data_IF_840703059449
#
_entry.id   IF_840703059449
#
_cell.length_a   1.000
_cell.length_b   1.000
_cell.length_c   1.000
_cell.angle_alpha   90.00
_cell.angle_beta   90.00
_cell.angle_gamma   90.00
#
_symmetry.space_group_name_H-M   'P 1'
#
loop_
_entity.id
_entity.type
_entity.pdbx_description
1 polymer ?
#
# COMPACT_ATOMS: atom_id res chain seq x y z
N UNK A 1 -8.21 -18.99 14.95
CA UNK A 1 -7.68 -19.38 13.49
C UNK A 1 -8.44 -17.82 12.16
N UNK A 2 -8.20 -17.89 11.36
CA UNK A 2 -8.54 -16.99 10.76
C UNK A 2 -10.04 -16.51 10.64
N UNK A 3 -10.71 -17.75 10.24
CA UNK A 3 -12.52 -17.59 9.80
C UNK A 3 -12.82 -17.47 11.47
N UNK A 4 -12.02 -17.31 12.96
CA UNK A 4 -12.84 -16.66 13.98
C UNK A 4 -12.64 -15.06 14.06
N UNK A 5 -11.61 -14.95 13.37
CA UNK A 5 -10.80 -13.44 13.86
C UNK A 5 -12.13 -12.65 12.49
N UNK A 6 -12.01 -13.40 11.42
CA UNK A 6 -13.36 -12.65 10.32
C UNK A 6 -15.10 -12.72 10.88
N UNK A 7 -15.05 -14.07 11.60
CA UNK A 7 -16.20 -13.76 12.23
C UNK A 7 -16.65 -13.11 13.46
N UNK A 8 -15.56 -12.78 14.45
CA UNK A 8 -16.30 -11.91 15.20
C UNK A 8 -16.28 -10.58 14.47
N UNK A 9 -15.33 -9.97 13.77
CA UNK A 9 -15.76 -8.74 12.61
C UNK A 9 -16.74 -8.71 12.35
N UNK A 10 -17.43 -9.58 11.55
CA UNK A 10 -18.36 -9.72 10.96
C UNK A 10 -19.79 -9.59 12.27
N UNK A 11 -19.46 -10.02 13.01
CA UNK A 11 -20.92 -9.92 14.25
C UNK A 11 -20.90 -8.73 15.28
N UNK A 12 -19.80 -7.66 15.30
CA UNK A 12 -19.70 -6.50 15.57
C UNK A 12 -21.05 -5.68 14.95
N UNK A 13 -20.58 -4.51 15.98
CA UNK A 13 -21.40 -3.14 15.49
C UNK A 13 -20.78 -2.44 14.13
N UNK A 14 -19.57 -2.51 14.22
CA UNK A 14 -18.51 -1.59 12.88
C UNK A 14 -19.59 -1.50 11.88
N UNK A 15 -19.37 -0.45 11.37
CA UNK A 15 -19.84 0.52 9.99
C UNK A 15 -19.06 -0.79 9.45
N UNK A 16 -20.21 -0.49 8.06
CA UNK A 16 -19.81 -1.45 7.33
C UNK A 16 -18.21 -1.61 6.25
N UNK A 17 -18.00 -0.14 6.36
CA UNK A 17 -16.27 -0.14 5.62
C UNK A 17 -15.44 -0.37 6.22
N UNK A 18 -15.37 0.32 7.34
CA UNK A 18 -14.79 -0.66 8.32
C UNK A 18 -14.52 -2.46 8.40
N UNK A 19 -15.88 -3.08 8.40
CA UNK A 19 -15.56 -4.49 8.34
C UNK A 19 -15.27 -5.32 7.22
N UNK A 20 -15.56 -4.79 5.84
CA UNK A 20 -15.15 -4.92 4.87
C UNK A 20 -13.64 -4.92 4.77
N UNK A 21 -12.99 -3.64 4.56
CA UNK A 21 -11.45 -3.16 4.83
C UNK A 21 -11.01 -4.37 6.05
N UNK A 22 -11.33 -4.13 7.20
CA UNK A 22 -10.26 -5.12 8.09
C UNK A 22 -10.31 -6.88 7.60
N UNK A 23 -11.47 -7.25 7.39
CA UNK A 23 -11.41 -8.63 6.58
C UNK A 23 -10.78 -8.56 5.56
N UNK A 24 -10.39 -7.78 4.50
CA UNK A 24 -9.64 -8.04 3.76
C UNK A 24 -7.72 -7.95 3.61
N UNK A 25 -7.79 -6.75 4.99
CA UNK A 25 -6.58 -6.70 5.53
C UNK A 25 -6.23 -8.36 6.15
N UNK A 26 -6.49 -9.05 7.23
CA UNK A 26 -6.64 -10.51 7.70
C UNK A 26 -6.93 -11.30 6.87
N UNK A 27 -7.43 -11.41 5.94
CA UNK A 27 -7.26 -12.43 4.53
C UNK A 27 -6.32 -12.11 4.01
N UNK A 28 -5.35 -10.49 3.28
CA UNK A 28 -4.04 -10.74 2.96
C UNK A 28 -2.95 -11.32 3.74
N UNK A 29 -3.21 -10.78 5.04
CA UNK A 29 -1.88 -11.28 6.24
C UNK A 29 -2.53 -13.03 6.45
N UNK A 30 -3.07 -13.74 6.88
CA UNK A 30 -3.33 -14.88 6.77
C UNK A 30 -3.14 -16.12 5.11
N UNK A 31 -2.96 -15.50 3.75
CA UNK A 31 -2.46 -15.69 2.77
C UNK A 31 -1.23 -15.23 2.73
N UNK A 32 -0.19 -14.85 3.67
CA UNK A 32 1.04 -14.48 3.37
C UNK A 32 1.70 -15.68 4.30
N UNK A 33 1.13 -15.71 5.73
CA UNK A 33 1.47 -16.64 6.66
C UNK A 33 1.67 -18.26 6.23
N UNK A 34 0.01 -18.46 5.55
CA UNK A 34 -0.23 -19.52 4.62
C UNK A 34 1.26 -19.75 3.87
N UNK A 35 1.39 -18.73 3.09
CA UNK A 35 2.54 -18.98 2.19
C UNK A 35 3.72 -19.64 2.57
N UNK A 36 3.96 -18.34 4.05
CA UNK A 36 5.38 -18.79 4.87
C UNK A 36 5.44 -20.00 5.32
N UNK A 37 4.64 -20.14 5.75
CA UNK A 37 4.10 -22.09 6.66
C UNK A 37 4.17 -23.20 5.86
N UNK A 38 3.56 -22.63 4.83
CA UNK A 38 3.21 -23.66 3.32
C UNK A 38 2.53 -24.63 3.80
N UNK A 39 1.20 -24.18 4.73
CA UNK A 39 -0.19 -24.52 4.66
C UNK A 39 -1.25 -24.07 4.64
N UNK A 40 -2.71 -24.53 4.18
CA UNK A 40 -3.47 -23.94 3.84
C UNK A 40 -3.95 -22.72 4.48
N UNK A 41 -4.36 -21.94 4.11
CA UNK A 41 -5.09 -20.53 4.77
C UNK A 41 -6.14 -21.05 5.85
N UNK A 42 -7.28 -21.76 5.72
CA UNK A 42 -7.95 -22.20 6.65
C UNK A 42 -6.91 -23.03 8.17
N UNK A 43 -5.83 -23.43 8.22
CA UNK A 43 -5.19 -24.12 8.96
C UNK A 43 -4.44 -23.26 9.81
N UNK A 44 -4.53 -22.18 8.96
CA UNK A 44 -3.38 -20.96 9.72
C UNK A 44 -4.08 -20.81 10.81
N UNK A 45 -2.97 -20.80 12.33
CA UNK A 45 -3.09 -20.08 13.81
C UNK A 45 -1.83 -18.84 13.67
N UNK A 46 -2.31 -17.65 13.62
CA UNK A 46 -1.76 -16.49 13.72
C UNK A 46 -1.26 -16.91 15.31
N UNK A 47 0.27 -16.88 15.35
CA UNK A 47 1.20 -17.00 16.76
C UNK A 47 1.57 -15.54 16.98
N UNK A 48 1.74 -14.68 16.10
CA UNK A 48 2.19 -13.31 16.52
C UNK A 48 1.08 -12.27 16.30
N UNK A 49 0.43 -12.75 15.38
CA UNK A 49 -0.58 -11.54 14.71
C UNK A 49 -1.57 -11.52 15.11
N UNK A 50 -3.05 -12.98 15.54
CA UNK A 50 -3.73 -12.98 16.00
C UNK A 50 -4.04 -12.49 17.66
N UNK A 51 -3.40 -12.11 18.09
CA UNK A 51 -3.48 -11.63 19.49
C UNK A 51 -4.67 -10.82 19.61
N UNK A 52 -4.99 -9.67 20.32
CA UNK A 52 -5.89 -9.16 21.22
C UNK A 52 -5.51 -7.60 20.35
N UNK A 53 -4.41 -7.19 19.86
CA UNK A 53 -3.36 -6.52 19.86
C UNK A 53 -3.69 -5.80 18.62
N UNK A 54 -3.35 -6.83 17.75
CA UNK A 54 -3.49 -6.98 16.32
C UNK A 54 -5.29 -6.63 15.78
N UNK A 55 -6.00 -7.44 16.13
CA UNK A 55 -7.61 -7.07 16.00
C UNK A 55 -7.43 -6.06 16.10
N UNK A 56 -7.12 -4.93 17.46
CA UNK A 56 -7.44 -3.50 17.89
C UNK A 56 -6.41 -2.70 16.61
N UNK A 57 -5.00 -3.37 16.16
CA UNK A 57 -4.40 -2.28 15.74
C UNK A 57 -5.52 -2.11 14.04
N UNK A 58 -5.83 -3.45 13.52
CA UNK A 58 -6.45 -3.21 12.49
C UNK A 58 -7.36 -2.80 12.32
N UNK A 59 -8.75 -3.10 13.54
CA UNK A 59 -9.90 -2.67 13.01
C UNK A 59 -9.78 -1.37 13.60
N UNK A 60 -9.09 -1.05 14.76
CA UNK A 60 -8.94 0.52 15.11
C UNK A 60 -8.45 1.34 13.93
N UNK A 61 -7.27 0.93 12.84
CA UNK A 61 -7.28 1.85 11.69
C UNK A 61 -8.23 1.99 11.13
N UNK A 62 -8.85 0.72 10.54
CA UNK A 62 -9.84 0.95 9.30
C UNK A 62 -10.91 2.05 9.64
N UNK A 63 -11.58 1.89 11.30
CA UNK A 63 -12.49 2.39 11.61
C UNK A 63 -11.78 4.17 11.99
N UNK A 64 -10.57 4.43 12.12
CA UNK A 64 -10.29 5.60 12.36
C UNK A 64 -10.31 6.31 10.74
N UNK A 65 -9.51 6.03 9.68
CA UNK A 65 -9.56 6.02 8.59
C UNK A 65 -11.22 6.57 8.30
N UNK A 66 -12.02 5.70 8.54
CA UNK A 66 -13.59 6.18 8.30
C UNK A 66 -14.38 6.98 8.95
N UNK A 67 -14.01 7.24 10.59
CA UNK A 67 -14.27 8.63 11.13
C UNK A 67 -13.57 9.68 10.87
N UNK A 68 -12.53 9.56 10.07
CA UNK A 68 -11.83 10.73 9.31
C UNK A 68 -12.53 11.33 7.97
N UNK A 69 -12.93 10.32 7.76
CA UNK A 69 -13.99 10.65 6.56
C UNK A 69 -12.83 10.33 5.30
N UNK A 70 -11.69 9.35 5.33
CA UNK A 70 -10.91 9.34 3.94
C UNK A 70 -11.30 8.25 3.36
N UNK A 71 -10.99 9.22 2.12
CA UNK A 71 -11.23 8.50 0.71
C UNK A 71 -10.31 7.47 0.03
N UNK A 72 -8.92 8.15 0.46
CA UNK A 72 -7.66 7.08 -0.14
C UNK A 72 -6.84 7.30 0.32
N UNK A 73 -5.98 6.40 0.35
CA UNK A 73 -4.83 6.73 1.09
C UNK A 73 -3.30 6.27 0.35
N UNK A 74 -2.43 6.91 0.58
CA UNK A 74 -1.34 6.80 -0.40
C UNK A 74 -0.50 6.73 0.48
N UNK A 75 0.95 5.61 -0.14
CA UNK A 75 1.95 5.48 0.48
C UNK A 75 3.13 5.65 0.38
N UNK A 76 4.25 6.29 0.79
CA UNK A 76 5.34 6.48 0.19
C UNK A 76 6.04 4.51 0.00
N UNK A 77 7.31 4.56 -0.97
CA UNK A 77 7.79 3.58 -0.51
C UNK A 77 8.03 2.88 0.54
N UNK A 78 7.77 1.38 0.98
CA UNK A 78 7.74 0.91 2.57
C UNK A 78 8.98 0.97 2.75
N UNK A 79 9.42 1.78 4.26
CA UNK A 79 10.44 1.24 4.73
C UNK A 79 11.07 -0.14 5.44
N UNK A 80 11.44 -0.77 5.25
CA UNK A 80 11.89 -2.38 5.34
C UNK A 80 13.41 -1.39 6.09
N UNK A 81 14.03 -2.33 7.76
CA UNK A 81 15.50 -2.73 8.00
C UNK A 81 15.43 -3.80 7.31
N UNK A 82 17.50 -3.35 8.14
CA UNK A 82 18.11 -4.43 7.90
C UNK A 82 18.52 -5.17 8.99
N UNK A 83 19.37 -6.53 8.92
CA UNK A 83 19.34 -7.46 10.18
C UNK A 83 18.23 -8.45 10.62
N UNK A 84 18.38 -8.62 11.76
CA UNK A 84 17.11 -9.59 12.20
C UNK A 84 16.68 -9.23 13.12
N UNK A 85 15.63 -10.34 13.28
CA UNK A 85 14.63 -9.92 14.26
C UNK A 85 14.43 -11.11 14.79
N UNK A 86 14.34 -11.57 16.34
CA UNK A 86 13.94 -12.04 17.34
C UNK A 86 12.74 -12.92 17.63
N UNK A 87 11.90 -13.95 17.35
CA UNK A 87 10.54 -13.46 17.06
C UNK A 87 9.98 -15.33 17.31
N UNK A 88 8.83 -16.15 17.56
CA UNK A 88 8.06 -17.10 17.80
C UNK A 88 8.95 -18.22 16.91
N UNK A 89 9.37 -17.76 15.82
CA UNK A 89 10.71 -18.75 14.92
C UNK A 89 11.51 -18.48 14.69
N UNK A 90 12.51 -17.79 16.17
CA UNK A 90 13.44 -17.84 16.59
C UNK A 90 14.29 -15.95 15.27
N UNK A 91 15.56 -16.98 15.44
CA UNK A 91 15.81 -15.27 14.50
C UNK A 91 15.88 -15.48 13.36
N UNK A 92 14.99 -14.05 12.71
CA UNK A 92 14.90 -14.30 11.14
C UNK A 92 15.41 -13.18 10.27
N UNK A 93 15.74 -12.63 9.24
CA UNK A 93 15.91 -11.75 8.62
C UNK A 93 15.24 -10.48 8.86
N UNK A 94 15.59 -9.52 8.01
CA UNK A 94 14.67 -8.40 8.04
C UNK A 94 14.68 -8.06 6.74
N UNK A 95 13.25 -7.62 5.78
CA UNK A 95 12.49 -7.78 6.43
C UNK A 95 11.49 -9.18 7.07
N UNK A 96 10.74 -9.42 7.87
CA UNK A 96 10.53 -10.59 8.10
C UNK A 96 9.33 -11.60 6.99
N UNK A 97 9.54 -13.22 6.73
CA UNK A 97 9.22 -13.81 5.95
C UNK A 97 7.77 -13.14 5.23
N UNK A 98 6.72 -13.01 6.85
CA UNK A 98 5.38 -12.66 5.86
C UNK A 98 5.69 -11.14 5.70
N UNK A 99 6.25 -10.15 5.97
CA UNK A 99 6.22 -8.95 5.59
C UNK A 99 6.95 -8.82 4.21
N UNK A 100 7.96 -9.72 4.28
CA UNK A 100 8.35 -10.20 2.42
C UNK A 100 7.69 -10.44 2.01
N UNK A 101 6.53 -11.59 2.00
CA UNK A 101 5.76 -11.89 1.58
C UNK A 101 4.43 -10.95 1.10
N UNK A 102 3.98 -10.10 1.66
CA UNK A 102 2.96 -8.83 1.69
C UNK A 102 3.74 -7.80 0.76
N UNK A 103 4.95 -7.88 1.00
CA UNK A 103 5.62 -6.71 -0.04
C UNK A 103 5.55 -7.24 -1.31
N UNK A 104 5.40 -8.15 -1.80
CA UNK A 104 5.72 -8.81 -3.45
C UNK A 104 4.65 -8.01 -3.91
N UNK A 105 5.36 -6.69 -5.28
CA UNK A 105 5.12 -6.07 -6.26
C UNK A 105 4.64 -4.70 -5.58
N UNK A 106 5.20 -4.42 -4.34
CA UNK A 106 5.04 -2.81 -4.19
C UNK A 106 6.31 -2.24 -4.07
N UNK A 107 6.53 -1.16 -3.84
CA UNK A 107 7.81 -0.16 -4.00
C UNK A 107 8.45 -0.31 -2.19
N UNK A 108 9.47 -0.70 -2.15
CA UNK A 108 10.07 -0.60 -1.13
C UNK A 108 11.37 -0.01 -1.06
N UNK A 109 11.92 0.99 0.26
CA UNK A 109 12.65 1.23 0.77
C UNK A 109 13.60 0.93 2.10
N UNK A 110 14.90 0.30 1.25
CA UNK A 110 15.78 -0.58 2.34
C UNK A 110 16.60 0.68 3.48
N UNK A 111 16.18 0.73 4.70
CA UNK A 111 17.26 1.55 5.65
C UNK A 111 18.02 0.19 7.01
N UNK A 112 19.15 0.90 6.84
CA UNK A 112 20.19 0.40 7.59
C UNK A 112 19.93 1.44 9.32
N UNK A 113 19.55 -0.11 9.90
CA UNK A 113 18.63 0.47 10.81
C UNK A 113 18.77 -0.93 12.20
N UNK A 114 19.22 -1.89 11.45
CA UNK A 114 19.12 -2.85 12.44
C UNK A 114 17.72 -3.05 13.39
N UNK A 115 16.92 -2.92 13.21
CA UNK A 115 15.40 -3.13 13.67
C UNK A 115 14.44 -3.16 12.45
N UNK A 116 13.53 -3.99 13.02
CA UNK A 116 11.91 -3.64 12.77
C UNK A 116 11.42 -2.86 12.02
N UNK A 117 11.59 -2.11 10.76
CA UNK A 117 10.62 -0.73 10.78
C UNK A 117 9.17 -1.28 10.23
N UNK A 118 9.27 -1.94 9.73
CA UNK A 118 7.67 -2.65 9.20
C UNK A 118 7.25 -3.96 9.34
N UNK A 119 6.05 -4.41 10.48
CA UNK A 119 5.99 -5.31 10.76
C UNK A 119 4.71 -5.94 9.92
N UNK A 120 4.60 -7.71 9.63
CA UNK A 120 3.20 -7.85 8.99
C UNK A 120 2.23 -7.60 9.04
N UNK A 121 1.56 -6.80 10.32
CA UNK A 121 0.32 -6.13 10.71
C UNK A 121 0.59 -4.43 9.66
N UNK A 122 1.69 -3.72 9.94
CA UNK A 122 1.74 -2.48 9.06
C UNK A 122 1.77 -2.86 7.61
N UNK A 123 2.68 -4.06 6.96
CA UNK A 123 2.69 -4.28 5.97
C UNK A 123 0.90 -4.55 5.04
N UNK A 124 0.79 -5.78 5.74
CA UNK A 124 -0.78 -6.03 5.29
C UNK A 124 -2.07 -4.74 5.25
N UNK A 125 -1.86 -3.82 6.31
CA UNK A 125 -2.49 -1.63 6.15
C UNK A 125 -2.40 -1.71 5.11
N UNK A 126 -0.72 -1.23 4.55
CA UNK A 126 -0.64 -0.56 3.87
C UNK A 126 -0.53 -1.55 2.32
N UNK A 127 -0.44 -2.35 1.97
CA UNK A 127 -0.98 -2.67 0.89
C UNK A 127 -2.30 -3.09 0.16
N UNK A 128 -2.98 -3.33 1.52
CA UNK A 128 -4.52 -3.53 1.48
C UNK A 128 -5.50 -2.19 1.24
N UNK A 129 -5.10 -1.04 1.72
CA UNK A 129 -5.47 0.11 2.11
C UNK A 129 -5.59 1.25 1.05
N UNK A 130 -4.05 1.18 0.54
CA UNK A 130 -3.55 2.04 -0.11
C UNK A 130 -3.92 2.08 -1.60
N UNK A 131 -4.17 3.24 -2.05
CA UNK A 131 -4.34 3.01 -3.58
C UNK A 131 -3.58 3.22 -4.15
N UNK A 132 -2.56 3.80 -4.12
CA UNK A 132 -1.31 3.70 -5.11
C UNK A 132 0.51 4.17 -3.98
N UNK A 133 1.15 4.04 -4.54
CA UNK A 133 2.62 4.01 -3.75
C UNK A 133 3.52 4.94 -4.54
N UNK A 134 4.36 5.79 -3.92
CA UNK A 134 5.27 7.00 -5.08
C UNK A 134 5.47 8.15 -3.96
N UNK A 135 5.50 9.24 -4.44
CA UNK A 135 5.80 10.61 -4.30
C UNK A 135 3.97 10.99 -3.69
N UNK A 136 4.32 11.79 -2.43
CA UNK A 136 2.63 12.11 -1.92
C UNK A 136 1.97 12.66 -2.81
N UNK A 137 0.77 12.89 -3.36
CA UNK A 137 0.00 13.75 -4.38
C UNK A 137 -0.22 15.01 -3.79
N UNK A 138 -0.17 16.13 -4.67
CA UNK A 138 -0.57 17.39 -4.71
C UNK A 138 -2.04 17.54 -3.94
N UNK A 139 -1.69 18.34 -2.50
CA UNK A 139 -2.64 18.57 -2.18
C UNK A 139 -2.46 19.81 -0.78
N UNK A 140 -3.43 19.91 -0.31
CA UNK A 140 -3.25 21.37 1.12
C UNK A 140 -3.30 20.22 2.56
N UNK A 141 -1.54 20.16 3.05
CA UNK A 141 -2.11 19.35 4.28
C UNK A 141 -2.94 20.12 5.39
N UNK A 142 -3.61 19.37 5.97
CA UNK A 142 -4.63 19.56 7.21
C UNK A 142 -4.43 19.68 8.56
N UNK A 143 -3.76 18.12 8.59
CA UNK A 143 -3.23 17.82 10.07
C UNK A 143 -2.08 16.94 9.69
N UNK A 144 -0.90 16.61 10.71
CA UNK A 144 0.02 15.40 11.21
C UNK A 144 -0.16 15.11 12.00
N UNK A 145 -0.22 13.49 11.54
CA UNK A 145 0.05 12.27 13.31
C UNK A 145 0.99 11.34 13.15
N UNK A 146 1.75 11.65 14.44
CA UNK A 146 2.84 10.39 14.30
C UNK A 146 2.46 9.44 15.16
N UNK A 147 2.88 8.42 15.11
CA UNK A 147 2.93 6.92 15.84
C UNK A 147 4.24 6.39 15.78
N UNK A 148 4.48 6.07 17.38
CA UNK A 148 5.84 6.33 17.71
C UNK A 148 5.77 4.27 17.78
N UNK A 149 7.04 3.75 17.05
CA UNK A 149 7.62 2.15 17.36
C UNK A 149 8.15 2.79 18.62
N UNK A 150 8.09 1.02 19.34
CA UNK A 150 9.14 0.64 20.40
C UNK A 150 10.46 0.72 20.64
N UNK A 151 11.14 0.32 19.44
CA UNK A 151 12.33 0.21 19.24
C UNK A 151 13.49 1.27 18.50
N UNK A 152 14.32 2.14 19.15
CA UNK A 152 15.14 2.89 18.32
C UNK A 152 15.63 1.86 17.13
N UNK A 153 15.30 2.74 15.93
CA UNK A 153 15.84 2.21 14.35
C UNK A 153 17.05 3.14 14.27
N UNK A 154 18.26 2.83 14.87
CA UNK A 154 19.24 4.01 14.83
C UNK A 154 19.45 5.20 14.70
N UNK A 155 20.02 6.31 13.83
CA UNK A 155 19.90 7.80 14.22
C UNK A 155 17.99 8.32 13.71
N UNK A 156 17.37 7.37 12.90
CA UNK A 156 16.40 7.71 12.50
C UNK A 156 15.51 7.31 13.47
N UNK A 157 14.09 8.47 13.88
CA UNK A 157 12.72 7.93 14.73
C UNK A 157 12.41 6.21 14.69
N UNK A 158 11.99 5.89 14.85
CA UNK A 158 11.26 4.58 14.51
C UNK A 158 9.56 5.67 14.81
N UNK A 159 9.21 6.02 13.77
CA UNK A 159 8.15 6.41 13.56
C UNK A 159 7.29 6.34 12.52
N UNK A 160 5.75 6.47 12.50
CA UNK A 160 5.36 6.32 11.43
C UNK A 160 4.39 8.06 11.50
N UNK A 161 4.96 8.46 10.22
CA UNK A 161 4.30 9.74 9.88
C UNK A 161 2.86 9.84 8.91
N UNK A 162 2.00 10.07 9.02
CA UNK A 162 0.83 10.36 8.50
C UNK A 162 0.14 11.68 8.25
N UNK A 163 0.08 12.09 6.98
CA UNK A 163 -0.53 13.19 6.59
C UNK A 163 -2.05 13.53 6.40
N UNK A 164 -3.24 14.06 7.27
CA UNK A 164 -3.78 14.15 6.43
C UNK A 164 -4.21 16.01 5.40
N UNK A 165 -4.64 15.53 4.21
CA UNK A 165 -4.60 16.38 3.42
C UNK A 165 -6.25 16.68 2.59
N UNK A 166 -6.62 17.90 1.34
CA UNK A 166 -7.24 17.73 1.15
C UNK A 166 -6.32 18.03 -1.14
N UNK A 167 -6.85 16.52 -1.30
CA UNK A 167 -6.37 16.55 -2.75
C UNK A 167 -6.69 17.56 -3.25
N UNK A 168 -5.73 18.39 -4.31
CA UNK A 168 -5.84 19.09 -5.47
C UNK A 168 -5.86 18.23 -6.38
N UNK A 169 -7.46 18.11 -7.10
CA UNK A 169 -8.02 17.82 -8.23
C UNK A 169 -6.92 18.75 -9.30
N UNK A 170 -6.44 18.11 -9.79
CA UNK A 170 -5.24 18.87 -11.15
C UNK A 170 -6.55 18.40 -12.00
N UNK A 171 -6.81 19.56 -12.73
CA UNK A 171 -7.48 19.68 -13.78
C UNK A 171 -6.42 19.13 -14.69
N UNK A 172 -6.03 17.72 -14.99
CA UNK A 172 -5.46 17.13 -15.98
C UNK A 172 -6.44 17.44 -17.26
N UNK A 173 -5.67 18.78 -17.87
CA UNK A 173 -5.79 18.89 -19.37
C UNK A 173 -4.60 18.11 -19.88
N UNK A 174 -4.90 17.33 -19.88
CA UNK A 174 -4.40 15.91 -20.48
C UNK A 174 -4.81 15.44 -21.85
N UNK A 175 -4.47 16.10 -22.88
CA UNK A 175 -4.84 15.91 -23.97
C UNK A 175 -4.56 14.34 -24.21
N UNK A 176 -4.68 13.53 -24.61
CA UNK A 176 -4.58 12.20 -25.31
C UNK A 176 -4.28 12.76 -26.71
N UNK A 177 -2.95 12.83 -27.05
CA UNK A 177 -2.61 12.85 -28.22
C UNK A 177 -2.11 10.89 -28.02
N UNK A 178 -2.39 11.18 -29.67
CA UNK A 178 -1.61 9.92 -30.49
C UNK A 178 -0.57 10.28 -31.14
N UNK A 179 0.34 9.85 -30.84
CA UNK A 179 1.26 9.92 -32.13
C UNK A 179 1.37 9.08 -33.05
N UNK A 180 1.64 9.47 -34.07
CA UNK A 180 1.43 8.29 -35.41
C UNK A 180 2.96 8.71 -36.04
N UNK A 181 3.58 7.64 -36.45
CA UNK A 181 4.74 7.63 -37.02
C UNK A 181 4.76 6.33 -37.89
N UNK A 182 5.13 7.16 -38.92
CA UNK A 182 4.99 6.21 -40.58
C UNK A 182 6.41 6.82 -41.37
N UNK A 183 6.91 5.72 -41.83
CA UNK A 183 8.22 5.84 -42.59
C UNK A 183 7.21 6.16 -44.20
N UNK A 184 7.58 7.37 -44.72
CA UNK A 184 7.07 7.28 -46.08
C UNK A 184 8.39 7.48 -47.20
N UNK A 185 8.40 6.27 -48.32
CA UNK A 185 9.56 5.86 -48.74
C UNK A 185 9.51 6.92 -50.12
N UNK A 186 9.04 7.07 -50.84
CA UNK A 186 8.30 7.50 -52.56
C UNK A 186 7.08 8.64 -52.16
N UNK A 187 7.21 9.65 -51.81
CA UNK A 187 6.21 10.83 -51.68
C UNK A 187 7.08 12.09 -51.70
N UNK A 188 6.30 12.66 -53.30
CA UNK A 188 7.15 13.92 -52.96
C UNK A 188 6.79 15.05 -52.12
N UNK A 189 7.18 15.92 -51.76
CA UNK A 189 7.02 16.94 -51.25
C UNK A 189 5.53 17.47 -51.09
N UNK A 190 5.66 17.99 -52.41
CA UNK A 190 4.03 18.29 -52.50
C UNK A 190 2.60 17.87 -51.74
N UNK A 191 3.07 16.39 -52.02
CA UNK A 191 1.88 15.68 -51.24
C UNK A 191 2.11 15.47 -49.82
N UNK A 192 3.23 15.85 -48.98
CA UNK A 192 3.70 15.73 -47.97
C UNK A 192 2.58 17.29 -47.21
N UNK A 193 2.64 18.45 -47.99
CA UNK A 193 2.07 19.56 -47.88
C UNK A 193 0.30 19.03 -47.84
N UNK A 194 -0.21 18.93 -48.85
CA UNK A 194 -1.38 17.92 -48.41
C UNK A 194 -1.43 17.25 -47.55
N UNK A 195 -0.92 16.21 -47.15
CA UNK A 195 -1.13 15.37 -46.10
C UNK A 195 -1.35 16.39 -44.76
N UNK A 196 -0.62 17.14 -44.36
CA UNK A 196 -0.53 17.96 -43.18
C UNK A 196 -1.74 18.98 -43.42
N UNK A 197 -2.37 19.31 -44.58
CA UNK A 197 -3.42 20.12 -44.31
C UNK A 197 -4.89 18.85 -44.00
N UNK A 198 -4.32 17.76 -44.64
CA UNK A 198 -5.61 17.25 -44.64
C UNK A 198 -5.63 16.54 -42.98
N UNK A 199 -4.81 16.01 -42.36
CA UNK A 199 -4.52 15.63 -41.04
C UNK A 199 -5.34 16.81 -39.96
N UNK A 200 -4.63 18.13 -39.66
CA UNK A 200 -5.19 19.27 -39.05
C UNK A 200 -6.96 19.24 -39.95
N UNK A 201 -7.45 19.00 -41.10
CA UNK A 201 -8.68 19.04 -40.88
C UNK A 201 -9.20 18.25 -40.53
N UNK A 202 -9.12 16.88 -40.20
CA UNK A 202 -9.43 15.51 -39.62
C UNK A 202 -9.32 15.74 -38.02
N UNK A 203 -8.50 16.81 -37.16
CA UNK A 203 -8.46 17.38 -36.28
C UNK A 203 -7.02 16.64 -35.33
N UNK A 204 -6.01 15.95 -36.08
CA UNK A 204 -4.99 15.66 -36.01
C UNK A 204 -4.07 16.92 -35.23
#
# INVERSE_FOLDING_TARGET
SLSSILQLIDSSELPRKTRENAKDVFRRLGEAEARVHGVDIEEIHFHEVGAVDSIVDIVGSCLALELLGIDEVYCAPVAVGTGFVSGAHGRMPLPAPATAELLKGFPIQQMDSGAELTTPTGAALMTTLAKDFGPMPSGTISAIGLGAGDERAGPTPNALRVFLADKIEQETGRDRVLLLETNIDDMSSEWIGHLMDRLFEVGA
#
